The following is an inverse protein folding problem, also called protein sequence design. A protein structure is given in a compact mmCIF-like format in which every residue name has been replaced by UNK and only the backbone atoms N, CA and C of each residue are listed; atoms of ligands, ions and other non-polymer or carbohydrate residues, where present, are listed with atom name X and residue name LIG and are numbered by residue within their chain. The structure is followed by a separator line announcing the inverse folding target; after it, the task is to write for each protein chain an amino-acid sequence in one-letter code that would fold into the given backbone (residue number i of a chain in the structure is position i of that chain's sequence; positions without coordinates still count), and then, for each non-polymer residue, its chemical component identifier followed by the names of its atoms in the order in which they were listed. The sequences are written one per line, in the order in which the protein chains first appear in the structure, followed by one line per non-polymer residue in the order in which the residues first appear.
data_IF_911623186491
#
_entry.id   IF_911623186491
#
_cell.length_a   1.000
_cell.length_b   1.000
_cell.length_c   1.000
_cell.angle_alpha   90.00
_cell.angle_beta   90.00
_cell.angle_gamma   90.00
#
_symmetry.space_group_name_H-M   'P 1'
#
loop_
_entity.id
_entity.type
_entity.pdbx_description
1 polymer ?
#
# COMPACT_ATOMS: atom_id res chain seq x y z
N UNK A 1 -1.77 -9.84 -4.12
CA UNK A 1 -0.92 -9.64 -3.88
C UNK A 1 -0.28 -9.17 -2.54
N UNK A 2 0.19 -9.63 -1.38
CA UNK A 2 0.42 -8.92 -0.26
C UNK A 2 1.54 -7.96 0.00
N UNK A 3 1.74 -7.21 0.62
CA UNK A 3 2.96 -6.19 0.91
C UNK A 3 3.87 -7.32 1.29
N UNK A 4 4.28 -8.37 2.06
CA UNK A 4 5.13 -9.00 2.46
C UNK A 4 5.44 -9.79 1.29
N UNK A 5 4.73 -10.03 0.00
CA UNK A 5 5.69 -10.41 -0.99
C UNK A 5 6.24 -9.86 -1.61
N UNK A 6 6.07 -8.32 -1.86
CA UNK A 6 6.63 -7.04 -2.31
C UNK A 6 7.79 -6.65 -0.98
N UNK A 7 7.77 -6.89 -0.06
CA UNK A 7 8.65 -7.04 1.03
C UNK A 7 9.95 -8.22 0.57
N UNK A 8 9.37 -9.21 0.68
CA UNK A 8 10.71 -10.56 0.19
C UNK A 8 11.07 -9.87 -1.03
N UNK A 9 10.50 -9.96 -1.90
CA UNK A 9 10.91 -9.57 -3.33
C UNK A 9 11.96 -8.29 -3.05
N UNK A 10 11.67 -7.31 -2.96
CA UNK A 10 12.80 -6.23 -1.96
C UNK A 10 13.81 -6.51 -0.98
N UNK A 11 13.41 -7.17 -0.15
CA UNK A 11 14.35 -7.70 0.80
C UNK A 11 15.73 -8.52 -0.75
N UNK A 12 15.32 -9.68 -1.31
CA UNK A 12 16.34 -10.07 -1.64
C UNK A 12 17.42 -9.72 -3.24
N UNK A 13 16.48 -8.51 -3.35
CA UNK A 13 17.02 -7.41 -4.31
C UNK A 13 18.18 -6.48 -3.83
N UNK A 14 17.40 -6.27 -2.47
CA UNK A 14 18.56 -5.15 -1.31
C UNK A 14 19.11 -5.50 -0.66
N UNK A 15 19.17 -6.73 -0.42
CA UNK A 15 20.02 -7.44 1.02
C UNK A 15 19.59 -6.83 2.21
N UNK A 16 18.46 -6.30 2.05
CA UNK A 16 17.92 -5.75 3.53
C UNK A 16 17.16 -6.47 4.33
N UNK A 17 16.71 -6.77 5.80
CA UNK A 17 15.61 -7.81 6.31
C UNK A 17 14.27 -7.65 5.66
N UNK A 18 13.56 -8.44 5.69
CA UNK A 18 12.41 -8.55 5.71
C UNK A 18 11.23 -7.22 6.13
N UNK A 19 11.81 -7.25 7.64
CA UNK A 19 10.95 -6.29 8.33
C UNK A 19 11.65 -5.30 7.78
N UNK A 20 12.47 -4.39 7.61
CA UNK A 20 13.06 -3.11 6.61
C UNK A 20 11.91 -3.32 5.31
N UNK A 21 12.38 -4.35 5.01
CA UNK A 21 11.82 -4.11 3.50
C UNK A 21 10.13 -4.08 3.34
N UNK A 22 9.53 -4.40 4.63
CA UNK A 22 8.21 -4.24 4.68
C UNK A 22 7.54 -2.50 4.95
N UNK A 23 8.85 -1.99 5.52
CA UNK A 23 8.49 -0.87 6.82
C UNK A 23 8.90 0.26 4.74
N UNK A 24 9.72 -0.37 4.21
CA UNK A 24 9.67 0.84 3.25
C UNK A 24 8.82 0.30 2.39
N UNK A 25 8.74 -0.79 2.00
CA UNK A 25 7.34 -0.86 1.26
C UNK A 25 5.82 -0.73 1.66
N UNK A 26 5.68 -0.22 2.96
CA UNK A 26 4.52 0.67 3.33
C UNK A 26 4.46 1.93 2.97
N UNK A 27 5.96 2.10 3.43
CA UNK A 27 6.40 4.02 3.32
C UNK A 27 5.61 4.27 2.02
N UNK A 28 6.61 3.46 1.25
CA UNK A 28 6.46 3.81 -0.33
C UNK A 28 4.42 4.05 -1.04
N UNK A 29 4.03 2.98 -0.39
CA UNK A 29 2.73 2.88 -0.87
C UNK A 29 1.69 3.85 -0.16
N UNK A 30 1.95 3.34 1.25
CA UNK A 30 1.39 4.67 1.72
C UNK A 30 1.24 6.42 1.48
N UNK A 31 2.60 6.45 0.77
CA UNK A 31 3.35 7.76 0.58
C UNK A 31 1.64 7.73 -0.86
N UNK A 32 2.10 7.24 -1.46
CA UNK A 32 1.53 6.97 -3.45
C UNK A 32 -0.55 6.83 -3.09
N UNK A 33 -0.78 6.49 -2.10
CA UNK A 33 -2.13 6.29 -1.54
C UNK A 33 -2.35 7.81 -1.02
N UNK A 34 -1.70 8.59 -0.30
CA UNK A 34 -2.05 9.88 0.30
C UNK A 34 -1.78 10.21 -0.97
N UNK A 35 -1.00 10.77 -2.11
CA UNK A 35 -0.89 11.47 -3.14
C UNK A 35 -2.21 11.65 -4.12
N UNK A 36 -2.87 10.12 -4.07
CA UNK A 36 -3.76 10.14 -5.26
C UNK A 36 -5.25 10.56 -3.95
N UNK A 37 -5.02 10.59 -2.68
CA UNK A 37 -6.28 11.44 -2.36
C UNK A 37 -5.68 13.07 -1.96
N UNK A 38 -4.86 13.56 -2.21
CA UNK A 38 -4.69 14.98 -2.26
C UNK A 38 -4.79 15.27 -4.15
N UNK A 39 -4.73 14.20 -4.69
CA UNK A 39 -4.90 14.64 -6.16
C UNK A 39 -6.32 14.66 -6.49
N UNK A 40 -7.37 14.32 -5.48
CA UNK A 40 -8.59 14.17 -5.77
C UNK A 40 -9.25 12.92 -6.52
N UNK A 41 -9.40 12.01 -6.12
CA UNK A 41 -10.18 10.81 -6.29
C UNK A 41 -11.40 10.98 -7.36
N UNK A 42 -12.02 11.99 -7.36
CA UNK A 42 -12.85 12.41 -8.19
C UNK A 42 -13.11 12.91 -9.24
N UNK A 43 -11.76 13.40 -10.04
CA UNK A 43 -11.19 13.59 -11.10
C UNK A 43 -11.13 12.52 -11.81
N UNK A 44 -10.64 11.40 -10.92
CA UNK A 44 -10.50 9.60 -11.33
C UNK A 44 -11.47 8.82 -11.75
N UNK A 45 -12.10 9.28 -11.24
CA UNK A 45 -13.53 8.14 -10.89
C UNK A 45 -14.78 8.72 -11.98
N UNK A 46 -14.63 10.20 -12.12
CA UNK A 46 -15.83 11.28 -13.03
C UNK A 46 -15.25 10.95 -15.15
N UNK A 47 -13.84 10.33 -15.01
CA UNK A 47 -13.71 9.94 -16.17
C UNK A 47 -14.24 8.79 -16.49
N UNK A 48 -15.38 8.42 -17.40
CA UNK A 48 -15.23 7.18 -18.09
C UNK A 48 -14.65 6.55 -18.94
N UNK A 49 -13.97 5.31 -18.84
CA UNK A 49 -13.92 4.52 -19.64
C UNK A 49 -12.83 4.19 -19.80
N UNK A 50 -11.72 3.72 -19.80
CA UNK A 50 -10.43 3.74 -20.14
C UNK A 50 -9.08 3.37 -19.30
N UNK A 51 -8.37 2.26 -18.17
CA UNK A 51 -7.24 2.16 -18.10
C UNK A 51 -6.49 2.39 -17.03
N UNK A 52 -6.80 2.73 -15.93
CA UNK A 52 -6.38 2.44 -14.82
C UNK A 52 -4.45 2.29 -14.13
N UNK A 53 -4.41 1.93 -15.28
CA UNK A 53 -2.82 1.46 -15.50
C UNK A 53 -1.96 2.44 -15.39
N UNK A 54 -2.12 3.86 -16.09
CA UNK A 54 -1.78 4.69 -16.74
C UNK A 54 -1.53 5.29 -15.85
N UNK A 55 -2.12 5.76 -14.30
CA UNK A 55 -2.22 6.83 -13.83
C UNK A 55 -0.82 6.22 -12.37
N UNK A 56 -0.99 5.18 -12.15
CA UNK A 56 0.46 4.18 -11.17
C UNK A 56 1.27 4.44 -12.16
N UNK A 57 1.32 3.81 -13.11
CA UNK A 57 2.36 4.15 -14.27
C UNK A 57 3.24 5.58 -14.27
N UNK A 58 2.53 6.15 -14.67
CA UNK A 58 2.47 7.86 -14.59
C UNK A 58 3.29 8.46 -13.24
N UNK A 59 2.97 7.99 -12.26
CA UNK A 59 3.17 8.24 -10.90
C UNK A 59 4.80 7.72 -10.59
N UNK A 60 4.60 6.67 -11.11
CA UNK A 60 5.84 5.74 -10.50
C UNK A 60 7.23 6.26 -11.64
N UNK A 61 6.78 6.58 -12.77
CA UNK A 61 7.97 7.47 -13.77
C UNK A 61 7.72 8.77 -12.95
N UNK A 62 7.29 9.40 -12.75
CA UNK A 62 7.88 10.81 -12.10
C UNK A 62 8.22 10.36 -10.67
N UNK A 63 8.55 9.18 -9.92
CA UNK A 63 9.59 9.15 -8.72
C UNK A 63 10.92 8.55 -9.37
N UNK A 64 10.82 8.71 -10.42
CA UNK A 64 12.60 7.57 -11.21
C UNK A 64 13.47 9.06 -10.98
N UNK A 65 13.44 10.13 -10.50
CA UNK A 65 13.93 11.32 -10.15
C UNK A 65 14.12 11.62 -8.46
N UNK A 66 14.31 10.72 -7.88
CA UNK A 66 14.61 10.93 -5.89
C UNK A 66 15.47 11.32 -5.49
N UNK A 67 15.65 12.77 -5.27
CA UNK A 67 16.50 13.50 -4.76
C UNK A 67 16.22 13.12 -3.16
N UNK A 68 17.63 13.60 -2.43
CA UNK A 68 17.56 13.12 -1.13
C UNK A 68 16.46 13.89 -0.05
N UNK A 69 16.35 15.06 -0.03
CA UNK A 69 15.16 16.01 0.47
C UNK A 69 13.82 15.68 -0.15
N UNK A 70 13.45 14.39 -1.02
CA UNK A 70 12.47 13.80 -1.70
C UNK A 70 11.41 13.80 -0.07
N UNK A 71 9.89 14.46 -0.18
CA UNK A 71 9.41 13.58 0.88
C UNK A 71 9.10 12.32 0.99
N UNK A 72 8.66 11.30 0.03
CA UNK A 72 9.05 9.92 -0.14
C UNK A 72 10.53 9.54 0.87
N UNK A 73 11.73 9.71 0.73
CA UNK A 73 12.44 9.46 1.05
C UNK A 73 12.37 9.59 2.48
N UNK A 74 12.46 11.30 2.80
CA UNK A 74 12.02 11.11 4.45
C UNK A 74 10.80 10.03 5.35
N UNK A 75 10.34 10.00 4.67
CA UNK A 75 9.42 9.34 4.62
C UNK A 75 9.57 7.93 5.05
N UNK A 76 9.96 7.34 4.27
CA UNK A 76 10.72 6.31 4.25
C UNK A 76 11.46 5.97 5.36
N UNK A 77 12.95 7.05 5.56
CA UNK A 77 13.72 7.72 6.86
C UNK A 77 12.78 7.06 8.14
N UNK A 78 11.72 8.43 8.40
CA UNK A 78 11.54 7.60 9.25
C UNK A 78 10.62 6.68 9.85
N UNK A 79 9.67 5.88 9.01
CA UNK A 79 9.19 4.88 8.84
C UNK A 79 10.11 3.59 8.98
N UNK A 80 11.32 3.25 8.15
CA UNK A 80 12.21 2.14 8.30
C UNK A 80 13.62 2.70 9.61
N UNK A 81 13.29 3.99 10.03
CA UNK A 81 14.41 3.65 10.94
C UNK A 81 15.75 4.55 10.23
N UNK A 82 15.86 4.68 9.09
CA UNK A 82 17.27 5.21 8.46
C UNK A 82 17.90 6.33 8.54
N UNK A 83 18.66 6.35 9.09
CA UNK A 83 19.56 7.31 9.84
C UNK A 83 19.69 8.11 8.26
N UNK A 84 20.88 7.45 7.61
CA UNK A 84 21.38 8.20 6.62
C UNK A 84 20.46 8.25 5.56
N UNK A 85 20.54 9.56 4.50
CA UNK A 85 19.59 9.94 2.94
C UNK A 85 19.98 9.30 1.91
N UNK A 86 21.30 9.41 2.11
CA UNK A 86 21.72 8.49 1.15
C UNK A 86 21.20 6.78 0.72
N UNK A 87 21.29 6.37 1.91
CA UNK A 87 20.97 4.82 2.09
C UNK A 87 18.99 4.53 1.37
N UNK A 88 18.59 5.82 2.42
CA UNK A 88 17.21 5.66 2.52
C UNK A 88 16.54 5.91 0.89
N UNK A 89 17.45 6.81 -0.19
CA UNK A 89 17.53 7.19 -1.21
C UNK A 89 17.88 6.22 -1.97
N UNK A 90 18.59 5.25 -1.83
CA UNK A 90 18.50 4.27 -2.63
C UNK A 90 17.27 3.12 -2.48
N UNK A 91 17.00 3.00 -1.33
CA UNK A 91 16.02 1.76 -0.90
C UNK A 91 14.81 2.22 -1.70
N UNK A 92 14.74 3.63 -1.30
CA UNK A 92 13.30 3.71 -1.65
C UNK A 92 13.17 3.50 -3.50
N UNK A 93 14.60 3.94 -4.35
CA UNK A 93 14.86 3.53 -5.61
C UNK A 93 14.52 2.42 -5.92
N UNK A 94 15.21 1.70 -5.34
CA UNK A 94 15.03 0.25 -5.74
C UNK A 94 13.80 -0.21 -5.16
N UNK A 95 12.94 0.19 -3.91
CA UNK A 95 10.85 0.00 -3.62
C UNK A 95 10.70 0.53 -5.06
N UNK A 96 10.69 1.32 -5.56
CA UNK A 96 9.92 2.00 -7.02
C UNK A 96 10.31 1.10 -7.48
N UNK A 97 11.36 0.52 -7.64
CA UNK A 97 11.49 -0.37 -9.30
C UNK A 97 10.88 -1.82 -9.17
N UNK A 98 10.82 -1.95 -7.74
CA UNK A 98 9.87 -3.32 -7.67
C UNK A 98 8.33 -2.93 -7.95
N UNK A 99 8.17 -1.75 -7.40
CA UNK A 99 6.48 -1.57 -7.75
C UNK A 99 6.55 -1.22 -9.44
N UNK A 100 7.75 -0.51 -10.09
CA UNK A 100 7.27 -0.08 -11.50
C UNK A 100 7.14 -2.19 -12.17
N UNK A 101 8.44 -2.77 -11.90
CA UNK A 101 8.41 -4.19 -12.41
C UNK A 101 6.74 -4.84 -12.17
N UNK A 102 6.60 -5.22 -10.45
CA UNK A 102 5.11 -5.40 -10.33
C UNK A 102 3.50 -4.67 -11.20
N UNK A 103 3.92 -3.32 -10.94
CA UNK A 103 2.47 -2.83 -12.08
C UNK A 103 2.51 -3.35 -13.37
N UNK A 104 3.54 -3.75 -13.84
CA UNK A 104 3.80 -3.98 -15.14
C UNK A 104 2.71 -5.53 -15.61
N UNK A 105 3.43 -6.48 -14.17
CA UNK A 105 3.55 -8.07 -13.99
C UNK A 105 2.19 -8.84 -13.40
N UNK A 106 1.14 -7.37 -12.92
CA UNK A 106 0.21 -7.79 -11.99
C UNK A 106 -0.38 -6.50 -11.58
N UNK A 107 -0.71 -5.58 -12.89
CA UNK A 107 -1.70 -4.51 -12.07
C UNK A 107 -2.77 -4.39 -11.26
N UNK A 108 -3.61 -5.77 -11.57
CA UNK A 108 -4.26 -5.57 -10.77
C UNK A 108 -4.32 -5.97 -9.35
N UNK A 109 -2.96 -6.84 -8.74
CA UNK A 109 -2.84 -6.99 -7.90
C UNK A 109 -2.68 -5.97 -7.03
N UNK A 110 -1.25 -4.88 -7.59
CA UNK A 110 -0.90 -3.81 -7.12
C UNK A 110 -2.15 -2.60 -6.81
N UNK A 111 -2.95 -2.93 -7.56
CA UNK A 111 -4.45 -2.14 -7.77
C UNK A 111 -5.14 -2.11 -6.40
N UNK A 112 -5.04 -3.39 -5.95
CA UNK A 112 -5.76 -3.80 -5.25
C UNK A 112 -5.28 -3.23 -3.27
N UNK A 113 -3.98 -3.96 -3.55
CA UNK A 113 -3.26 -3.19 -2.73
C UNK A 113 -3.05 -1.97 -1.87
N UNK A 114 -3.20 -0.71 -3.29
CA UNK A 114 -3.57 0.38 -2.86
C UNK A 114 -4.97 0.63 -2.69
N UNK A 115 -5.78 0.12 -3.28
CA UNK A 115 -7.24 0.03 -2.62
C UNK A 115 -7.85 -0.31 -1.11
N UNK A 116 -7.05 -1.43 -0.80
CA UNK A 116 -6.86 -1.68 0.49
C UNK A 116 -6.15 -1.07 2.05
N UNK A 117 -5.55 -0.03 1.11
CA UNK A 117 -4.92 1.21 1.77
C UNK A 117 -5.44 1.83 2.42
N UNK A 118 -6.27 2.71 1.21
CA UNK A 118 -6.82 3.76 0.75
C UNK A 118 -8.75 3.26 1.60
N UNK A 119 -9.09 2.14 1.48
CA UNK A 119 -10.36 2.10 1.76
C UNK A 119 -10.24 1.12 3.32
N UNK A 120 -9.24 0.99 4.28
CA UNK A 120 -9.36 0.34 5.59
C UNK A 120 -8.13 0.83 6.23
N UNK A 121 -7.66 1.55 6.78
CA UNK A 121 -6.59 1.15 8.15
C UNK A 121 -6.18 0.10 8.49
N UNK A 122 -5.31 -0.56 8.10
CA UNK A 122 -4.79 -1.84 9.49
C UNK A 122 -5.57 -3.12 9.08
N UNK A 123 -5.19 -3.66 7.53
CA UNK A 123 -5.72 -5.03 8.26
C UNK A 123 -4.50 -5.59 8.40
N UNK A 124 -4.27 -5.34 9.44
CA UNK A 124 -3.64 -6.50 10.76
C UNK A 124 -4.30 -7.52 10.01
N UNK A 125 -3.48 -8.70 9.93
CA UNK A 125 -3.89 -10.34 9.66
C UNK A 125 -4.35 -10.52 10.60
N UNK A 126 -5.38 -10.61 10.66
CA UNK A 126 -6.26 -11.57 12.01
C UNK A 126 -7.12 -12.59 10.93
N UNK A 127 -6.38 -13.08 10.23
CA UNK A 127 -7.91 -14.42 9.80
C UNK A 127 -8.45 -14.80 11.63
N UNK A 128 -9.11 -14.44 12.02
CA UNK A 128 -10.12 -15.14 12.57
C UNK A 128 -11.51 -15.50 12.03
N UNK A 129 -11.12 -16.24 11.56
CA UNK A 129 -12.13 -16.98 11.59
C UNK A 129 -13.71 -17.19 12.51
N UNK A 130 -14.01 -16.47 13.02
CA UNK A 130 -15.09 -16.42 13.94
C UNK A 130 -16.43 -17.09 13.58
N UNK A 131 -16.64 -18.34 13.27
CA UNK A 131 -17.64 -18.64 12.73
C UNK A 131 -18.13 -18.93 14.18
N UNK A 132 -19.21 -18.37 14.37
CA UNK A 132 -20.23 -17.64 15.16
C UNK A 132 -21.36 -17.17 15.13
N UNK A 133 -22.35 -17.48 14.00
CA UNK A 133 -23.84 -17.88 14.21
C UNK A 133 -24.42 -17.73 15.73
N UNK A 134 -24.55 -16.55 15.88
CA UNK A 134 -25.47 -15.76 16.70
C UNK A 134 -26.72 -14.42 16.35
N UNK A 135 -27.41 -15.05 15.64
CA UNK A 135 -28.31 -14.45 15.47
C UNK A 135 -29.17 -13.84 17.05
N UNK A 136 -28.85 -12.25 16.73
CA UNK A 136 -29.72 -11.46 18.05
C UNK A 136 -31.58 -11.36 17.18
N UNK A 137 -31.70 -12.43 16.59
CA UNK A 137 -33.27 -12.33 16.47
C UNK A 137 -33.96 -13.04 17.11
N UNK A 138 -33.29 -13.23 18.26
CA UNK A 138 -33.72 -14.60 19.31
C UNK A 138 -34.54 -13.45 20.42
N UNK A 139 -34.16 -12.42 21.02
CA UNK A 139 -33.92 -12.04 22.43
C UNK A 139 -35.13 -11.20 22.17
N UNK A 140 -35.82 -10.99 20.92
CA UNK A 140 -37.10 -9.37 20.76
C UNK A 140 -38.29 -10.50 20.66
N UNK A 141 -38.53 -11.17 21.09
CA UNK A 141 -39.82 -12.20 20.84
C UNK A 141 -40.11 -12.61 22.59
N UNK A 142 -39.36 -12.29 23.33
CA UNK A 142 -39.29 -13.36 24.81
C UNK A 142 -40.27 -12.03 25.50
N UNK A 143 -39.97 -10.71 24.96
CA UNK A 143 -40.47 -9.14 25.92
C UNK A 143 -41.55 -9.17 25.34
N UNK A 144 -42.35 -9.65 24.39
CA UNK A 144 -43.74 -9.23 24.17
C UNK A 144 -44.63 -10.46 24.26
N UNK A 145 -44.44 -11.33 24.35
CA UNK A 145 -44.99 -12.17 25.52
C UNK A 145 -45.30 -12.76 26.56
N UNK A 146 -45.21 -11.67 27.09
CA UNK A 146 -45.35 -11.76 28.88
C UNK A 146 -46.97 -11.01 29.21
#
# INVERSE_FOLDING_TARGET
MNIDNLAGMFSQRSGVQQSMGSAIMSAIIGFMAQKMMGQGLGNMLSGGGGGNSGGIQSMLSGLGGLNRDHELVRNVQQKAGIQDPETARQYTQQGVDVLNEQSRNDPQGLQSLLGGFLGGGESSGSQQRKKGGGGLGGMVGDLLGG
#
